data_IF_461164039938
#
_entry.id   IF_461164039938
#
_cell.length_a   1.000
_cell.length_b   1.000
_cell.length_c   1.000
_cell.angle_alpha   90.00
_cell.angle_beta   90.00
_cell.angle_gamma   90.00
#
_symmetry.space_group_name_H-M   'P 1'
#
loop_
_entity.id
_entity.type
_entity.pdbx_description
1 polymer ?
#
# COMPACT_ATOMS: atom_id res chain seq x y z
N UNK A 1 22.45 7.33 -2.74
CA UNK A 1 21.84 6.34 -3.37
C UNK A 1 21.23 5.63 -2.05
N UNK A 2 19.85 5.95 -1.90
CA UNK A 2 19.23 5.21 -0.52
C UNK A 2 19.38 3.54 -0.51
N UNK A 3 20.11 3.09 0.32
CA UNK A 3 19.95 1.78 0.74
C UNK A 3 19.04 0.83 1.10
N UNK A 4 18.45 0.06 0.90
CA UNK A 4 17.57 -0.41 1.47
C UNK A 4 17.95 -1.14 2.31
N UNK A 5 17.70 -1.06 3.59
CA UNK A 5 18.07 -1.45 4.95
C UNK A 5 17.92 -3.41 5.11
N UNK A 6 18.95 -3.85 4.57
CA UNK A 6 18.91 -5.44 4.61
C UNK A 6 18.63 -6.23 5.52
N UNK A 7 19.24 -5.44 6.93
CA UNK A 7 18.73 -5.87 8.09
C UNK A 7 17.53 -5.94 8.79
N UNK A 8 16.56 -5.27 7.67
CA UNK A 8 15.15 -5.38 8.35
C UNK A 8 14.61 -6.31 7.27
N UNK A 9 14.79 -6.32 6.27
CA UNK A 9 14.21 -6.93 4.95
C UNK A 9 14.73 -9.01 4.94
N UNK A 10 15.82 -8.85 5.39
CA UNK A 10 17.13 -10.03 5.97
C UNK A 10 17.52 -10.67 4.79
N UNK A 11 18.12 -11.60 4.69
CA UNK A 11 18.85 -11.95 3.80
C UNK A 11 18.42 -12.74 2.35
N UNK A 12 18.19 -12.10 1.12
CA UNK A 12 17.40 -12.51 -0.19
C UNK A 12 15.76 -12.42 0.37
N UNK A 13 15.44 -11.08 1.32
CA UNK A 13 14.31 -10.90 1.36
C UNK A 13 13.42 -11.79 1.91
N UNK A 14 13.78 -12.80 2.54
CA UNK A 14 12.88 -13.56 3.53
C UNK A 14 12.17 -13.19 4.74
N UNK A 15 11.90 -12.30 5.50
CA UNK A 15 10.76 -11.43 5.86
C UNK A 15 10.00 -11.07 4.79
N UNK A 16 9.60 -10.96 3.86
CA UNK A 16 9.08 -9.95 2.20
C UNK A 16 7.73 -10.86 2.58
N UNK A 17 7.50 -12.46 2.65
CA UNK A 17 6.46 -13.59 2.57
C UNK A 17 5.72 -12.89 3.83
N UNK A 18 6.64 -13.51 5.46
CA UNK A 18 5.42 -12.78 6.34
C UNK A 18 4.88 -11.63 6.56
N UNK A 19 6.04 -10.40 6.07
CA UNK A 19 5.36 -8.96 5.73
C UNK A 19 4.08 -9.48 5.33
N UNK A 20 3.93 -9.55 4.17
CA UNK A 20 3.11 -9.64 2.68
C UNK A 20 1.60 -10.57 3.11
N UNK A 21 1.59 -12.05 4.01
CA UNK A 21 1.03 -12.47 4.71
C UNK A 21 0.49 -11.40 6.27
N UNK A 22 1.06 -10.52 6.71
CA UNK A 22 0.32 -9.81 7.48
C UNK A 22 -0.39 -8.93 7.26
N UNK A 23 0.26 -8.12 6.21
CA UNK A 23 -0.90 -6.96 5.30
C UNK A 23 -2.20 -8.16 4.73
N UNK A 24 -2.20 -8.97 4.08
CA UNK A 24 -3.10 -9.73 3.57
C UNK A 24 -4.42 -10.31 4.88
N UNK A 25 -3.58 -10.48 5.98
CA UNK A 25 -4.41 -10.78 6.85
C UNK A 25 -5.10 -10.29 7.81
N UNK A 26 -4.51 -8.41 8.04
CA UNK A 26 -4.80 -7.49 8.56
C UNK A 26 -6.36 -7.04 7.69
N UNK A 27 -6.13 -7.34 6.42
CA UNK A 27 -7.14 -6.53 5.27
C UNK A 27 -8.40 -7.99 5.44
N UNK A 28 -8.42 -9.22 5.54
CA UNK A 28 -8.65 -10.11 5.82
C UNK A 28 -9.93 -10.46 6.91
N UNK A 29 -8.86 -9.74 7.70
CA UNK A 29 -9.66 -9.07 9.34
C UNK A 29 -10.26 -7.66 9.44
N UNK A 30 -10.32 -7.21 8.06
CA UNK A 30 -10.94 -5.35 8.33
C UNK A 30 -10.41 -4.80 8.87
N UNK A 31 -9.34 -5.12 9.53
CA UNK A 31 -8.75 -4.60 10.80
C UNK A 31 -8.19 -2.81 10.07
N UNK A 32 -7.92 -2.92 8.90
CA UNK A 32 -7.29 -1.47 8.49
C UNK A 32 -8.42 -1.44 6.90
N UNK A 33 -9.07 -0.46 7.15
CA UNK A 33 -9.46 0.16 5.92
C UNK A 33 -8.56 0.39 4.88
N UNK A 34 -9.00 0.05 4.06
CA UNK A 34 -8.12 -0.03 2.30
C UNK A 34 -8.11 1.68 2.45
N UNK A 35 -9.08 2.43 2.16
CA UNK A 35 -8.81 4.18 2.09
C UNK A 35 -7.99 4.99 2.97
N UNK A 36 -7.43 4.08 4.41
CA UNK A 36 -6.96 4.84 5.42
C UNK A 36 -5.55 5.24 4.80
N UNK A 37 -4.65 6.24 5.36
CA UNK A 37 -3.55 6.21 4.63
C UNK A 37 -2.44 4.98 5.13
N UNK A 38 -2.42 4.24 6.27
CA UNK A 38 -2.13 3.17 6.35
C UNK A 38 -2.11 2.17 5.48
N UNK A 39 -3.71 1.46 5.22
CA UNK A 39 -3.99 0.96 4.21
C UNK A 39 -3.14 1.27 2.89
N UNK A 40 -3.80 2.17 2.37
CA UNK A 40 -2.49 3.07 1.39
C UNK A 40 -1.34 2.59 1.24
N UNK A 41 -0.61 2.62 2.37
CA UNK A 41 0.76 2.40 2.64
C UNK A 41 1.15 0.89 1.91
N UNK A 42 -0.01 0.18 2.90
CA UNK A 42 0.41 -1.64 2.64
C UNK A 42 -0.19 -1.37 1.38
N UNK A 43 -1.14 -0.86 0.64
CA UNK A 43 -1.35 -1.53 -1.14
C UNK A 43 0.03 -1.17 -1.93
N UNK A 44 0.58 -0.20 -1.58
CA UNK A 44 1.62 0.35 -2.43
C UNK A 44 2.40 -0.69 -2.07
N UNK A 45 2.86 -0.96 -1.04
CA UNK A 45 4.30 -1.91 -0.92
C UNK A 45 3.69 -3.36 -1.18
N UNK A 46 2.66 -3.80 -1.16
CA UNK A 46 1.79 -5.01 -2.47
C UNK A 46 2.27 -4.69 -3.85
N UNK A 47 1.72 -3.26 -4.20
CA UNK A 47 2.02 -3.07 -5.51
C UNK A 47 2.98 -3.19 -5.99
N UNK A 48 4.52 -3.11 -5.21
CA UNK A 48 5.70 -2.92 -5.57
C UNK A 48 6.17 -4.12 -5.07
N UNK A 49 5.72 -5.04 -4.29
CA UNK A 49 5.85 -6.62 -4.33
C UNK A 49 5.44 -7.60 -5.60
N UNK A 50 4.66 -7.12 -6.38
CA UNK A 50 3.84 -7.26 -7.63
C UNK A 50 4.95 -7.16 -8.84
N UNK A 51 5.76 -6.07 -8.55
CA UNK A 51 6.80 -6.34 -9.81
C UNK A 51 8.10 -7.13 -9.73
N UNK A 52 8.31 -7.53 -8.66
CA UNK A 52 9.31 -8.72 -8.37
C UNK A 52 8.82 -10.31 -8.40
N UNK A 53 8.62 -11.13 -9.58
CA UNK A 53 7.72 -11.75 -9.83
C UNK A 53 8.08 -13.10 -8.98
N UNK A 54 9.50 -13.11 -8.92
CA UNK A 54 10.11 -14.08 -7.66
C UNK A 54 9.41 -14.07 -6.64
N UNK A 55 10.14 -13.46 -5.98
CA UNK A 55 9.32 -12.53 -4.53
C UNK A 55 7.77 -12.94 -4.42
N UNK A 56 6.99 -12.00 -5.41
CA UNK A 56 5.53 -12.14 -5.35
C UNK A 56 5.19 -13.88 -5.27
N UNK A 57 5.61 -15.18 -6.34
CA UNK A 57 5.07 -16.50 -6.36
C UNK A 57 5.71 -16.58 -4.65
N UNK A 58 6.82 -16.62 -4.42
CA UNK A 58 6.88 -16.98 -2.67
C UNK A 58 6.16 -16.34 -1.72
N UNK A 59 5.66 -15.22 -1.74
CA UNK A 59 4.66 -14.60 -1.38
C UNK A 59 3.07 -15.62 -1.76
N UNK A 60 3.04 -15.63 -2.85
CA UNK A 60 1.55 -16.47 -2.93
C UNK A 60 1.37 -17.49 -2.10
N UNK A 61 2.82 -18.58 -1.77
CA UNK A 61 2.53 -19.99 -1.25
C UNK A 61 2.66 -19.93 0.02
N UNK A 62 2.72 -19.03 0.47
CA UNK A 62 2.32 -18.66 2.40
C UNK A 62 0.78 -18.50 2.58
N UNK A 63 0.54 -17.97 1.59
CA UNK A 63 -1.14 -17.19 1.76
C UNK A 63 -2.33 -18.30 1.69
N UNK A 64 -3.29 -18.07 2.79
CA UNK A 64 -4.08 -19.19 2.79
C UNK A 64 -5.01 -18.82 1.48
N UNK A 65 -6.30 -19.37 1.14
CA UNK A 65 -7.16 -19.09 0.22
C UNK A 65 -7.63 -17.70 0.44
N UNK A 66 -8.05 -17.37 1.52
CA UNK A 66 -8.61 -15.99 2.38
C UNK A 66 -7.65 -15.07 2.19
N UNK A 67 -6.81 -15.00 2.25
CA UNK A 67 -5.27 -13.78 2.30
C UNK A 67 -5.12 -13.81 1.04
N UNK A 68 -5.19 -14.80 -0.05
CA UNK A 68 -5.33 -14.11 -1.38
C UNK A 68 -5.94 -13.94 -2.06
N UNK A 69 -7.48 -13.93 -1.43
CA UNK A 69 -8.91 -13.12 -2.00
C UNK A 69 -8.40 -11.84 -1.54
N UNK A 70 -8.15 -11.63 -0.55
CA UNK A 70 -8.02 -10.07 0.54
C UNK A 70 -7.47 -9.37 -0.16
N UNK A 71 -5.82 -9.97 -0.35
CA UNK A 71 -5.00 -9.41 -1.65
C UNK A 71 -5.45 -9.08 -2.96
N UNK A 72 -6.07 -9.79 -3.76
CA UNK A 72 -6.63 -9.21 -5.00
C UNK A 72 -7.40 -8.06 -4.46
N UNK A 73 -8.05 -8.18 -4.15
CA UNK A 73 -9.53 -7.46 -3.40
C UNK A 73 -8.93 -5.57 -3.17
N UNK A 74 -7.86 -5.77 -2.28
CA UNK A 74 -7.01 -5.07 -1.91
C UNK A 74 -6.02 -4.25 -3.20
N UNK A 75 -5.42 -5.02 -3.98
CA UNK A 75 -4.88 -4.99 -5.47
C UNK A 75 -5.71 -3.50 -6.35
N UNK A 76 -7.63 -3.85 -6.49
CA UNK A 76 -8.31 -3.68 -6.91
C UNK A 76 -8.44 -2.61 -6.58
N UNK A 77 -8.89 -2.02 -5.34
CA UNK A 77 -8.91 -1.29 -4.94
C UNK A 77 -8.72 -0.05 -5.65
N UNK A 78 -9.10 1.14 -6.10
CA UNK A 78 -8.69 2.50 -5.88
C UNK A 78 -7.84 3.01 -5.47
N UNK A 79 -6.59 3.38 -5.53
CA UNK A 79 -6.08 4.35 -4.56
C UNK A 79 -7.30 5.59 -4.71
N UNK A 80 -7.38 6.34 -3.32
CA UNK A 80 -7.70 7.76 -3.08
C UNK A 80 -6.28 8.47 -4.26
N UNK A 81 -6.95 9.01 -5.12
CA UNK A 81 -6.24 10.05 -6.14
C UNK A 81 -6.24 11.05 -4.76
N UNK A 82 -5.41 11.38 -5.12
CA UNK A 82 -4.65 12.44 -4.06
C UNK A 82 -6.00 13.90 -4.01
N UNK A 83 -7.16 13.51 -3.80
CA UNK A 83 -7.46 15.04 -3.32
C UNK A 83 -7.60 15.60 -2.27
N UNK A 84 -6.13 16.21 -1.73
CA UNK A 84 -6.28 17.34 -1.15
C UNK A 84 -6.29 18.02 -2.09
N UNK A 85 -7.45 18.84 -2.00
CA UNK A 85 -8.05 19.76 -2.66
C UNK A 85 -6.93 21.12 -2.34
N UNK A 86 -5.44 20.90 -3.24
CA UNK A 86 -5.43 22.19 -3.29
C UNK A 86 -6.21 23.25 -3.92
N UNK A 87 -6.67 23.96 -2.88
CA UNK A 87 -7.43 25.28 -3.42
C UNK A 87 -7.00 26.11 -4.33
N UNK A 88 -7.41 26.13 -5.51
CA UNK A 88 -6.95 27.21 -6.48
C UNK A 88 -6.31 28.40 -5.70
N UNK A 89 -4.88 28.58 -5.74
CA UNK A 89 -4.00 30.19 -5.80
C UNK A 89 -5.56 31.07 -6.11
N UNK A 90 -6.36 31.12 -6.85
CA UNK A 90 -7.19 31.93 -7.58
C UNK A 90 -8.60 32.18 -6.31
N UNK A 91 -8.51 31.54 -5.44
CA UNK A 91 -9.56 31.50 -4.24
C UNK A 91 -9.32 32.68 -3.34
N UNK A 92 -7.68 32.93 -3.01
CA UNK A 92 -7.29 33.70 -2.02
C UNK A 92 -6.82 35.08 -2.77
N UNK A 93 -6.57 34.95 -4.21
CA UNK A 93 -6.80 36.31 -4.77
C UNK A 93 -7.77 37.28 -4.30
N UNK A 94 -9.04 36.51 -4.97
CA UNK A 94 -10.62 37.20 -5.09
C UNK A 94 -10.45 37.64 -3.62
N UNK A 95 -10.39 37.07 -2.46
CA UNK A 95 -10.82 37.59 -1.18
C UNK A 95 -9.77 38.36 -0.94
N UNK A 96 -8.63 38.73 -1.09
CA UNK A 96 -7.73 40.34 -1.14
C UNK A 96 -8.28 41.10 -1.94
N UNK A 97 -9.01 40.97 -2.81
CA UNK A 97 -8.96 41.86 -3.71
C UNK A 97 -10.38 43.25 -3.97
N UNK A 98 -11.01 42.63 -3.00
CA UNK A 98 -12.28 43.08 -2.20
C UNK A 98 -12.35 43.83 -0.99
N UNK A 99 -11.22 43.99 -0.82
CA UNK A 99 -11.16 45.36 0.64
C UNK A 99 -10.23 46.16 0.16
#
# INVERSE_FOLDING_TARGET
MCQNNSVIIGQDNSIVPNVIKLFTDTFAKSSIEVDSVVGQRMIFILRHVQTISTIFQTCMNVLTNKERQALANALNSKSPTQNHQVEPINYIMNHYASV
#
